data_IF_608286847597
#
_entry.id   IF_608286847597
#
_cell.length_a   1.000
_cell.length_b   1.000
_cell.length_c   1.000
_cell.angle_alpha   90.00
_cell.angle_beta   90.00
_cell.angle_gamma   90.00
#
_symmetry.space_group_name_H-M   'P 1'
#
loop_
_entity.id
_entity.type
_entity.pdbx_description
1 polymer ?
#
# COMPACT_ATOMS: atom_id res chain seq x y z
N UNK A 1 9.46 -15.99 0.57
CA UNK A 1 8.85 -16.34 -0.69
C UNK A 1 10.66 -16.14 -1.37
N UNK A 2 10.33 -16.57 -2.77
CA UNK A 2 11.67 -16.58 -3.64
C UNK A 2 11.18 -15.25 -4.59
N UNK A 3 12.10 -14.27 -4.19
CA UNK A 3 12.12 -12.71 -5.15
C UNK A 3 12.73 -13.03 -6.64
N UNK A 4 12.24 -12.57 -7.61
CA UNK A 4 12.71 -12.18 -8.70
C UNK A 4 12.68 -10.96 -9.35
N UNK A 5 13.47 -10.27 -10.26
CA UNK A 5 13.02 -8.93 -10.85
C UNK A 5 11.96 -8.71 -10.75
N UNK A 6 11.13 -9.60 -11.80
CA UNK A 6 9.75 -9.30 -12.61
C UNK A 6 8.84 -9.08 -11.11
N UNK A 7 8.49 -10.08 -9.99
CA UNK A 7 8.23 -10.12 -8.98
C UNK A 7 8.27 -8.40 -8.24
N UNK A 8 9.90 -7.88 -8.09
CA UNK A 8 9.55 -6.62 -7.52
C UNK A 8 9.14 -5.84 -8.38
N UNK A 9 9.11 -5.78 -9.59
CA UNK A 9 8.73 -4.67 -10.43
C UNK A 9 7.20 -4.73 -10.37
N UNK A 10 6.46 -5.89 -10.37
CA UNK A 10 5.31 -5.89 -10.01
C UNK A 10 4.64 -5.49 -9.12
N UNK A 11 5.40 -6.12 -7.64
CA UNK A 11 4.62 -5.54 -6.28
C UNK A 11 4.71 -3.97 -6.34
N UNK A 12 5.50 -3.23 -7.59
CA UNK A 12 6.24 -1.66 -6.88
C UNK A 12 5.04 -1.24 -8.15
N UNK A 13 4.68 -1.59 -8.76
CA UNK A 13 3.74 -1.48 -9.67
C UNK A 13 1.95 -1.83 -9.39
N UNK A 14 1.51 -2.69 -8.51
CA UNK A 14 0.49 -2.19 -7.81
C UNK A 14 0.47 -1.89 -6.66
N UNK A 15 1.83 -1.54 -6.47
CA UNK A 15 1.30 -0.15 -5.04
C UNK A 15 1.74 1.10 -5.96
N UNK A 16 1.65 1.03 -6.91
CA UNK A 16 1.71 2.66 -7.94
C UNK A 16 2.94 3.21 -7.68
N UNK A 17 3.97 2.67 -7.05
CA UNK A 17 5.42 3.36 -6.70
C UNK A 17 6.03 3.54 -8.09
N UNK A 18 6.78 4.95 -8.28
CA UNK A 18 8.30 5.13 -8.75
C UNK A 18 9.47 4.37 -8.31
N UNK A 19 10.64 3.43 -9.26
CA UNK A 19 11.74 2.90 -8.68
C UNK A 19 12.32 3.69 -7.41
N UNK A 20 12.11 5.30 -7.26
CA UNK A 20 12.86 6.06 -6.27
C UNK A 20 11.52 6.15 -4.99
N UNK A 21 10.30 6.05 -5.30
CA UNK A 21 9.37 5.19 -4.16
C UNK A 21 9.22 4.68 -3.39
N UNK A 22 10.22 3.11 -3.86
CA UNK A 22 10.42 1.79 -3.34
C UNK A 22 11.94 2.07 -2.97
N UNK A 23 12.72 2.75 -3.49
CA UNK A 23 14.04 2.93 -2.61
C UNK A 23 13.88 3.46 -1.47
N UNK A 24 13.15 4.66 -1.57
CA UNK A 24 12.90 5.51 -0.30
C UNK A 24 12.35 4.43 0.72
N UNK A 25 11.51 3.56 0.09
CA UNK A 25 11.03 2.90 1.69
C UNK A 25 11.51 1.15 1.95
N UNK A 26 12.87 1.16 1.27
CA UNK A 26 13.46 0.20 1.61
C UNK A 26 14.67 0.23 2.25
N UNK A 27 14.60 2.07 2.19
CA UNK A 27 16.20 2.44 2.07
C UNK A 27 17.52 1.95 1.54
N UNK A 28 17.20 1.76 0.23
CA UNK A 28 18.47 1.38 -0.52
C UNK A 28 18.46 2.21 -1.77
N UNK A 29 19.21 2.44 -3.09
CA UNK A 29 19.36 3.49 -3.85
C UNK A 29 18.55 2.82 -5.16
N UNK A 30 18.17 3.97 -5.78
CA UNK A 30 17.60 3.82 -6.99
C UNK A 30 18.02 2.48 -7.79
N UNK A 31 19.49 2.83 -8.15
CA UNK A 31 20.02 1.76 -8.93
C UNK A 31 20.07 0.22 -8.55
N UNK A 32 19.89 -0.02 -7.49
CA UNK A 32 19.69 -1.39 -6.89
C UNK A 32 18.50 -2.01 -6.69
N UNK A 33 17.42 -0.70 -7.21
CA UNK A 33 16.11 -1.25 -7.44
C UNK A 33 16.13 -1.73 -8.59
N UNK A 34 17.11 -1.05 -9.82
CA UNK A 34 17.13 -1.20 -11.14
C UNK A 34 16.97 -2.66 -11.66
N UNK A 35 18.57 -2.74 -10.65
CA UNK A 35 19.45 -4.08 -10.78
C UNK A 35 18.89 -5.18 -10.23
N UNK A 36 18.32 -5.14 -9.45
CA UNK A 36 16.86 -6.47 -8.79
C UNK A 36 16.14 -6.64 -10.11
N UNK A 37 15.33 -4.81 -10.20
CA UNK A 37 14.24 -5.99 -11.68
C UNK A 37 14.96 -6.07 -12.97
N UNK A 38 15.96 -6.37 -13.46
CA UNK A 38 16.74 -6.37 -14.38
C UNK A 38 17.01 -8.35 -14.42
N UNK A 39 17.28 -8.59 -13.14
CA UNK A 39 18.06 -9.90 -12.24
C UNK A 39 19.29 -9.69 -12.37
N UNK A 40 20.13 -8.32 -12.37
CA UNK A 40 21.48 -8.06 -12.73
C UNK A 40 22.12 -8.21 -11.24
N UNK A 41 21.06 -8.19 -9.99
CA UNK A 41 21.53 -8.31 -8.78
C UNK A 41 20.64 -8.96 -7.82
N UNK A 42 20.63 -9.28 -6.83
CA UNK A 42 19.84 -9.94 -5.50
C UNK A 42 19.18 -9.26 -4.64
N UNK A 43 18.68 -8.88 -3.83
CA UNK A 43 18.57 -8.42 -2.82
C UNK A 43 19.12 -9.10 -1.72
N UNK A 44 19.42 -8.53 -0.53
CA UNK A 44 19.88 -8.39 0.79
C UNK A 44 18.90 -9.44 1.84
N UNK A 45 19.07 -10.35 2.97
CA UNK A 45 17.73 -11.28 3.38
C UNK A 45 16.46 -9.98 4.13
N UNK A 46 17.31 -8.74 4.67
CA UNK A 46 16.53 -7.56 5.35
C UNK A 46 15.53 -7.55 4.24
N UNK A 47 16.31 -6.83 3.48
CA UNK A 47 14.99 -6.68 1.64
C UNK A 47 14.27 -7.67 2.09
N UNK A 48 14.41 -8.38 1.58
CA UNK A 48 13.54 -9.71 0.98
C UNK A 48 12.02 -9.85 2.43
N UNK A 49 13.16 -9.52 3.38
CA UNK A 49 11.68 -9.28 4.86
C UNK A 49 10.62 -7.98 4.45
N UNK A 50 11.54 -7.17 4.31
CA UNK A 50 10.50 -5.95 3.74
C UNK A 50 9.37 -6.24 2.72
N UNK A 51 10.51 -6.69 1.57
CA UNK A 51 9.42 -6.71 0.29
C UNK A 51 7.99 -8.03 0.82
N UNK A 52 8.83 -8.72 1.41
CA UNK A 52 7.78 -9.94 2.17
C UNK A 52 6.47 -8.87 2.91
N UNK A 53 6.76 -8.39 3.65
CA UNK A 53 6.10 -7.30 4.79
C UNK A 53 5.17 -6.10 3.50
N UNK A 54 5.41 -5.71 2.49
CA UNK A 54 4.86 -4.67 1.60
C UNK A 54 3.59 -6.04 0.33
N UNK A 55 4.02 -7.00 0.32
CA UNK A 55 3.37 -7.66 -0.24
C UNK A 55 2.44 -8.22 0.77
N UNK A 56 2.44 -8.67 1.86
CA UNK A 56 0.91 -8.99 2.99
C UNK A 56 0.39 -7.44 3.00
N UNK A 57 0.83 -6.20 2.86
CA UNK A 57 0.12 -4.85 2.67
C UNK A 57 -0.58 -4.90 1.65
N UNK A 58 -0.20 -5.12 0.88
CA UNK A 58 -1.48 -5.05 -0.51
C UNK A 58 -2.36 -5.75 -0.30
N UNK A 59 -1.97 -6.83 0.28
CA UNK A 59 -3.13 -8.43 0.17
C UNK A 59 -4.47 -7.59 1.49
N UNK A 60 -3.89 -7.14 2.18
CA UNK A 60 -4.86 -6.59 3.26
C UNK A 60 -5.44 -5.67 2.77
N UNK A 61 -4.78 -4.54 1.99
CA UNK A 61 -5.59 -3.35 1.80
C UNK A 61 -6.67 -3.74 0.72
N UNK A 62 -6.41 -4.90 -0.12
CA UNK A 62 -7.52 -5.38 -1.18
C UNK A 62 -8.55 -5.80 -0.80
N UNK A 63 -8.77 -6.39 0.46
CA UNK A 63 -9.52 -6.96 1.22
C UNK A 63 -10.82 -5.70 1.85
N UNK A 64 -9.72 -5.36 2.38
CA UNK A 64 -10.75 -3.88 3.33
C UNK A 64 -11.78 -2.98 2.11
N UNK A 65 -11.32 -3.08 1.15
CA UNK A 65 -11.63 -2.01 0.03
C UNK A 65 -13.41 -2.71 -0.25
N UNK A 66 -13.29 -4.10 -0.07
CA UNK A 66 -14.61 -4.92 -0.50
C UNK A 66 -15.22 -4.90 0.34
N UNK A 67 -14.75 -4.74 1.69
CA UNK A 67 -16.01 -4.94 3.05
C UNK A 67 -16.54 -3.30 3.00
N UNK A 68 -15.97 -2.67 2.92
CA UNK A 68 -16.08 -0.84 2.84
C UNK A 68 -17.40 -0.40 1.63
N UNK A 69 -17.29 -1.60 0.64
CA UNK A 69 -18.26 -0.26 -0.43
C UNK A 69 -19.43 -1.42 -0.06
N UNK A 70 -19.63 -2.95 0.54
CA UNK A 70 -20.41 -3.46 0.96
C UNK A 70 -21.43 -2.58 2.34
N UNK A 71 -20.34 -2.08 3.10
CA UNK A 71 -21.11 -1.40 4.42
C UNK A 71 -21.60 0.21 3.99
N UNK A 72 -21.06 1.12 3.15
CA UNK A 72 -21.22 2.01 2.19
C UNK A 72 -22.80 1.57 1.50
N UNK A 73 -22.42 0.38 0.91
CA UNK A 73 -23.77 0.39 0.42
C UNK A 73 -25.20 -0.19 1.17
N UNK A 74 -24.85 -0.94 2.27
CA UNK A 74 -25.90 -1.12 3.47
C UNK A 74 -26.58 0.08 4.08
N UNK A 75 -25.41 1.07 4.44
CA UNK A 75 -25.83 2.41 5.33
C UNK A 75 -26.72 3.14 4.51
N UNK A 76 -26.39 3.42 2.91
CA UNK A 76 -27.24 4.19 2.20
C UNK A 76 -28.73 3.79 1.74
N UNK A 77 -28.88 1.82 1.61
CA UNK A 77 -29.72 1.58 1.57
C UNK A 77 -31.11 1.65 2.81
N UNK A 78 -30.29 1.80 4.31
CA UNK A 78 -31.09 2.12 4.99
C UNK A 78 -31.02 3.46 5.67
N UNK A 79 -30.85 4.17 4.42
CA UNK A 79 -30.82 6.13 4.92
C UNK A 79 -30.29 6.55 6.03
N UNK A 80 -29.08 5.94 6.59
CA UNK A 80 -28.24 6.41 7.32
C UNK A 80 -26.93 7.53 6.93
N UNK A 81 -27.93 8.39 5.97
CA UNK A 81 -27.11 9.50 5.25
C UNK A 81 -26.87 10.78 6.24
N UNK A 82 -26.60 11.11 7.33
CA UNK A 82 -25.69 12.01 7.92
C UNK A 82 -25.03 12.21 9.31
N UNK A 83 -24.03 12.16 9.57
CA UNK A 83 -23.11 12.62 10.77
C UNK A 83 -23.76 14.23 10.49
N UNK A 84 -24.48 14.93 10.93
CA UNK A 84 -24.54 16.44 10.50
C UNK A 84 -23.30 16.87 11.36
N UNK A 85 -22.55 17.07 10.80
CA UNK A 85 -21.62 18.37 11.91
C UNK A 85 -22.23 19.41 12.62
N UNK A 86 -22.24 18.84 13.87
CA UNK A 86 -22.95 19.72 14.81
C UNK A 86 -21.11 20.95 14.73
N UNK A 87 -21.76 21.91 14.77
CA UNK A 87 -20.91 23.42 14.59
C UNK A 87 -19.97 23.02 15.45
N UNK A 88 -19.61 23.62 16.30
CA UNK A 88 -18.19 23.77 17.16
C UNK A 88 -18.14 24.84 17.26
N UNK A 89 -19.00 25.52 17.65
CA UNK A 89 -19.52 26.74 18.10
C UNK A 89 -19.98 27.16 19.71
N UNK A 90 -19.03 25.69 20.71
CA UNK A 90 -18.96 25.90 22.00
C UNK A 90 -17.56 25.75 22.47
N UNK A 91 -16.54 26.74 22.39
CA UNK A 91 -15.83 27.24 23.80
C UNK A 91 -15.28 28.18 23.21
N UNK A 92 -15.51 29.70 23.68
CA UNK A 92 -14.56 30.27 23.58
C UNK A 92 -15.42 31.63 24.64
N UNK A 93 -15.48 31.88 26.18
CA UNK A 93 -15.90 32.99 26.64
C UNK A 93 -14.88 32.88 27.93
#
# INVERSE_FOLDING_TARGET
MNWDGKRIRDLRRQMSWSPDDLARRLNCTHKEILNWEMNQSSPSKEIIDLLDLFDLQRLDSASDVSEQARIESILKDHGLDQVSQVDLDVIEK
#
